data_IF_246269892352
#
_entry.id   IF_246269892352
#
_cell.length_a   1.000
_cell.length_b   1.000
_cell.length_c   1.000
_cell.angle_alpha   90.00
_cell.angle_beta   90.00
_cell.angle_gamma   90.00
#
_symmetry.space_group_name_H-M   'P 1'
#
loop_
_entity.id
_entity.type
_entity.pdbx_description
1 polymer ?
#
# COMPACT_ATOMS: atom_id res chain seq x y z
N UNK A 1 4.00 21.99 -6.80
CA UNK A 1 3.00 22.38 -6.71
C UNK A 1 1.61 21.37 -7.23
N UNK A 2 0.34 21.81 -6.92
CA UNK A 2 -0.86 20.55 -7.37
C UNK A 2 -0.27 19.44 -8.25
N UNK A 3 0.09 19.85 -9.30
CA UNK A 3 0.50 18.47 -10.39
C UNK A 3 1.84 17.57 -9.86
N UNK A 4 2.74 18.34 -8.92
CA UNK A 4 3.86 17.13 -8.18
C UNK A 4 3.23 16.53 -7.29
N UNK A 5 2.11 16.67 -6.27
CA UNK A 5 1.13 15.76 -5.66
C UNK A 5 0.33 14.94 -6.52
N UNK A 6 -0.37 15.09 -7.65
CA UNK A 6 -1.14 14.42 -8.81
C UNK A 6 -0.29 13.18 -9.03
N UNK A 7 1.26 13.65 -9.69
CA UNK A 7 2.27 12.73 -10.22
C UNK A 7 2.68 11.62 -8.97
N UNK A 8 2.82 12.26 -7.74
CA UNK A 8 3.66 11.05 -6.69
C UNK A 8 2.27 10.09 -6.11
N UNK A 9 0.99 11.15 -6.29
CA UNK A 9 -0.54 10.30 -6.02
C UNK A 9 -0.53 9.14 -7.07
N UNK A 10 -0.14 9.50 -8.13
CA UNK A 10 -0.46 8.46 -9.25
C UNK A 10 0.29 7.22 -9.11
N UNK A 11 1.90 7.26 -9.10
CA UNK A 11 3.20 6.50 -8.52
C UNK A 11 2.67 5.73 -7.83
N UNK A 12 2.40 6.30 -6.27
CA UNK A 12 2.24 5.80 -5.37
C UNK A 12 0.91 4.70 -5.76
N UNK A 13 -0.45 4.98 -6.12
CA UNK A 13 -1.24 4.22 -6.55
C UNK A 13 -0.55 3.05 -7.65
N UNK A 14 0.06 3.09 -8.65
CA UNK A 14 0.73 2.16 -9.44
C UNK A 14 1.67 0.86 -8.30
N UNK A 15 2.69 1.79 -7.65
CA UNK A 15 3.54 0.86 -6.78
C UNK A 15 2.26 0.18 -6.19
N UNK A 16 1.47 0.69 -5.15
CA UNK A 16 0.56 -0.06 -4.34
C UNK A 16 -0.34 -1.24 -5.01
N UNK A 17 -0.84 -0.61 -6.59
CA UNK A 17 -1.43 -1.68 -7.03
C UNK A 17 -0.72 -3.12 -7.63
N UNK A 18 0.72 -2.95 -7.87
CA UNK A 18 1.34 -3.68 -8.19
C UNK A 18 1.61 -4.75 -7.23
N UNK A 19 1.64 -3.78 -5.64
CA UNK A 19 1.92 -4.86 -4.53
C UNK A 19 0.76 -5.64 -4.23
N UNK A 20 -0.50 -4.98 -4.48
CA UNK A 20 -1.42 -5.85 -3.87
C UNK A 20 -1.62 -7.35 -5.29
N UNK A 21 -1.24 -6.45 -6.24
CA UNK A 21 -1.65 -7.40 -7.82
C UNK A 21 -0.69 -8.77 -7.40
N UNK A 22 0.62 -8.81 -6.86
CA UNK A 22 1.51 -9.94 -6.72
C UNK A 22 1.74 -10.62 -5.64
N UNK A 23 0.90 -9.69 -4.23
CA UNK A 23 0.19 -10.07 -2.76
C UNK A 23 -0.92 -11.07 -3.06
N UNK A 24 -1.64 -10.43 -3.82
CA UNK A 24 -2.69 -11.49 -3.88
C UNK A 24 -2.63 -12.95 -4.69
N UNK A 25 -1.97 -12.91 -5.68
CA UNK A 25 -1.48 -13.93 -6.53
C UNK A 25 -0.41 -14.66 -6.06
N UNK A 26 0.34 -14.35 -4.95
CA UNK A 26 1.09 -15.40 -3.98
C UNK A 26 0.30 -15.80 -3.08
N UNK A 27 -0.31 -14.90 -1.78
CA UNK A 27 -1.26 -15.52 -1.06
C UNK A 27 -2.22 -16.39 -1.03
N UNK A 28 -2.36 -16.13 -2.63
CA UNK A 28 -4.17 -16.73 -2.89
C UNK A 28 -4.16 -17.45 -4.18
N UNK A 29 -4.81 -18.14 -4.74
CA UNK A 29 -5.18 -18.77 -6.27
C UNK A 29 -6.21 -17.90 -6.84
N UNK A 30 -6.30 -16.89 -6.36
CA UNK A 30 -7.51 -15.69 -7.04
C UNK A 30 -6.89 -15.80 -8.19
N UNK A 31 -7.81 -15.57 -9.19
CA UNK A 31 -7.09 -14.39 -10.61
C UNK A 31 -7.89 -13.19 -10.22
N UNK A 32 -7.14 -12.22 -9.84
CA UNK A 32 -7.41 -10.60 -10.15
C UNK A 32 -6.71 -9.97 -11.44
N UNK A 33 -7.85 -9.21 -11.68
CA UNK A 33 -7.12 -7.92 -12.93
C UNK A 33 -6.22 -6.94 -11.80
N UNK A 34 -5.44 -6.73 -12.63
CA UNK A 34 -4.55 -4.96 -12.29
C UNK A 34 -5.73 -4.09 -11.95
N UNK A 35 -6.81 -4.47 -12.59
CA UNK A 35 -7.86 -3.13 -12.17
C UNK A 35 -8.58 -3.27 -11.08
N UNK A 36 -8.83 -4.67 -10.67
CA UNK A 36 -9.12 -5.00 -9.24
C UNK A 36 -8.21 -4.51 -8.27
N UNK A 37 -6.78 -4.95 -8.55
CA UNK A 37 -5.97 -4.68 -7.78
C UNK A 37 -5.82 -3.29 -7.01
N UNK A 38 -5.56 -2.03 -8.26
CA UNK A 38 -5.73 -0.88 -8.03
C UNK A 38 -7.26 -0.49 -7.31
N UNK A 39 -8.13 -0.96 -7.30
CA UNK A 39 -9.27 -0.61 -6.54
C UNK A 39 -9.04 -0.57 -5.43
N UNK A 40 -8.01 -2.18 -5.19
CA UNK A 40 -8.25 -2.14 -3.73
C UNK A 40 -7.17 -1.40 -2.58
N UNK A 41 -5.76 -1.22 -3.71
CA UNK A 41 -4.88 -0.22 -3.29
C UNK A 41 -5.33 1.67 -3.18
N UNK A 42 -6.34 1.91 -4.36
CA UNK A 42 -7.25 3.00 -4.18
C UNK A 42 -8.09 2.93 -2.58
N UNK A 43 -8.88 1.91 -2.25
CA UNK A 43 -9.75 2.03 -1.42
C UNK A 43 -9.12 1.83 0.21
N UNK A 44 -7.90 1.03 0.01
CA UNK A 44 -6.67 1.00 1.35
C UNK A 44 -6.01 1.97 1.45
N UNK A 45 -5.92 3.31 0.40
CA UNK A 45 -4.96 4.05 0.82
C UNK A 45 -6.30 5.54 1.52
N UNK A 46 -7.07 5.39 0.72
CA UNK A 46 -8.75 6.02 1.54
C UNK A 46 -9.08 6.16 2.73
N UNK A 47 -9.00 4.71 3.42
CA UNK A 47 -8.98 3.97 4.19
C UNK A 47 -7.79 4.96 5.78
N UNK A 48 -6.82 4.61 4.44
CA UNK A 48 -5.64 4.77 5.65
C UNK A 48 -6.01 6.66 5.92
N UNK A 49 -6.09 7.09 4.77
CA UNK A 49 -6.06 8.53 4.92
C UNK A 49 -6.87 8.66 6.10
N UNK A 50 -8.50 8.29 6.05
CA UNK A 50 -9.28 8.60 6.91
C UNK A 50 -8.74 8.49 8.42
N UNK A 51 -8.41 7.47 8.73
CA UNK A 51 -7.76 6.80 9.69
C UNK A 51 -6.36 7.50 10.44
N UNK A 52 -5.56 8.20 9.44
CA UNK A 52 -4.55 8.82 9.53
C UNK A 52 -5.22 10.62 9.91
N UNK A 53 -6.23 10.75 9.06
CA UNK A 53 -6.66 12.63 9.61
C UNK A 53 -7.55 12.35 10.89
N UNK A 54 -7.99 11.35 11.17
CA UNK A 54 -9.07 11.80 12.56
C UNK A 54 -7.79 11.18 13.65
N UNK A 55 -6.83 10.45 13.71
CA UNK A 55 -6.23 9.55 14.71
C UNK A 55 -4.72 9.67 14.51
N UNK A 56 -3.90 10.12 13.58
CA UNK A 56 -2.78 10.22 13.46
C UNK A 56 -1.97 11.30 14.43
N UNK A 57 -2.63 11.96 15.15
CA UNK A 57 -2.49 12.53 16.31
C UNK A 57 -1.46 11.32 17.46
N UNK A 58 -2.47 10.48 17.24
CA UNK A 58 -1.70 8.87 18.40
C UNK A 58 -0.43 8.62 17.81
N UNK A 59 0.61 8.54 17.92
CA UNK A 59 1.63 8.14 17.30
C UNK A 59 1.39 6.24 16.58
N UNK A 60 1.35 5.93 17.80
CA UNK A 60 1.29 4.10 17.90
C UNK A 60 -0.20 3.90 17.74
N UNK A 61 -1.33 4.23 18.21
CA UNK A 61 -2.84 3.89 18.26
C UNK A 61 -3.36 4.25 16.79
N UNK A 62 -3.13 5.41 15.82
CA UNK A 62 -3.39 6.07 14.83
C UNK A 62 -2.67 5.05 13.46
N UNK A 63 -1.27 4.67 13.54
CA UNK A 63 -0.77 3.88 13.02
C UNK A 63 -1.48 2.38 12.85
N UNK A 64 -1.93 1.63 14.36
CA UNK A 64 -1.82 0.53 14.07
C UNK A 64 -3.42 0.00 13.54
N UNK A 65 -4.48 1.27 14.09
CA UNK A 65 -6.03 1.32 13.52
C UNK A 65 -5.88 1.71 11.98
N UNK A 66 -4.81 2.52 11.35
CA UNK A 66 -4.77 2.49 9.89
C UNK A 66 -3.96 1.30 9.13
N UNK A 67 -3.49 0.76 10.05
CA UNK A 67 -2.85 -0.84 9.69
C UNK A 67 -4.11 -1.94 9.36
N UNK A 68 -4.91 -1.97 10.62
CA UNK A 68 -6.10 -2.29 11.01
C UNK A 68 -7.27 -2.13 9.53
N UNK A 69 -7.47 -0.81 9.28
CA UNK A 69 -8.14 -0.36 8.33
C UNK A 69 -7.68 -0.94 7.12
N UNK A 70 -6.72 -0.71 6.56
CA UNK A 70 -6.48 -1.26 5.67
C UNK A 70 -6.45 -2.83 5.38
N UNK A 71 -5.63 -3.61 6.18
CA UNK A 71 -5.91 -4.61 6.27
C UNK A 71 -7.77 -5.12 5.72
N UNK A 72 -8.32 -4.54 6.84
CA UNK A 72 -9.57 -4.90 6.59
C UNK A 72 -10.05 -4.29 4.90
N UNK A 73 -9.81 -3.94 4.39
CA UNK A 73 -10.17 -3.62 3.02
C UNK A 73 -9.62 -4.52 1.97
N UNK A 74 -8.50 -4.99 2.08
CA UNK A 74 -8.03 -6.69 1.38
C UNK A 74 -8.68 -7.26 1.94
N UNK A 75 -9.35 -7.69 3.15
CA UNK A 75 -10.00 -8.66 3.97
C UNK A 75 -11.76 -8.51 3.09
N UNK A 76 -12.23 -7.05 2.67
CA UNK A 76 -13.39 -7.42 2.45
C UNK A 76 -13.14 -7.15 1.01
N UNK A 77 -12.30 -7.57 0.19
CA UNK A 77 -11.70 -7.63 -1.17
C UNK A 77 -11.38 -8.63 -1.60
N UNK A 78 -10.86 -9.72 -1.12
CA UNK A 78 -10.49 -10.94 -1.19
C UNK A 78 -10.94 -11.76 0.03
N UNK A 79 -11.32 -12.85 -0.92
CA UNK A 79 -11.59 -14.09 0.12
C UNK A 79 -10.66 -14.95 0.89
N UNK A 80 -10.30 -15.35 1.82
CA UNK A 80 -9.16 -15.94 2.85
C UNK A 80 -9.41 -15.61 4.13
N UNK A 81 -10.01 -14.55 4.56
CA UNK A 81 -10.06 -14.07 6.29
C UNK A 81 -8.69 -12.85 6.39
N UNK A 82 -8.69 -12.92 8.04
CA UNK A 82 -7.67 -11.71 8.05
C UNK A 82 -5.77 -12.22 8.19
N UNK A 83 -6.28 -13.70 8.64
CA UNK A 83 -4.82 -14.01 7.87
C UNK A 83 -4.01 -13.99 6.51
N UNK A 84 -4.82 -14.19 5.66
CA UNK A 84 -4.92 -14.33 4.35
C UNK A 84 -4.78 -12.35 4.05
N UNK A 85 -5.57 -11.58 4.74
CA UNK A 85 -5.36 -10.59 4.21
C UNK A 85 -4.22 -9.97 4.57
N UNK A 86 -3.86 -10.26 5.66
CA UNK A 86 -2.39 -9.67 6.33
C UNK A 86 -1.36 -10.21 5.63
N UNK A 87 -0.92 -11.39 4.69
CA UNK A 87 -0.45 -11.79 4.21
C UNK A 87 -0.14 -11.40 2.87
N UNK A 88 -1.37 -11.05 2.26
CA UNK A 88 -1.28 -10.21 1.19
C UNK A 88 -0.67 -8.60 1.55
N UNK A 89 -0.93 -7.80 2.30
CA UNK A 89 -0.42 -7.04 2.98
C UNK A 89 0.97 -7.16 2.95
N UNK A 90 1.16 -7.90 4.00
CA UNK A 90 2.37 -8.01 3.69
C UNK A 90 3.49 -8.16 2.67
N UNK A 91 3.33 -8.90 2.13
CA UNK A 91 3.88 -8.72 -0.01
C UNK A 91 3.79 -8.04 -0.20
N UNK A 92 2.55 -7.23 -0.23
CA UNK A 92 2.29 -6.19 -0.59
C UNK A 92 3.22 -4.94 -0.27
N UNK A 93 3.72 -4.97 0.65
CA UNK A 93 4.56 -4.09 1.37
C UNK A 93 5.88 -4.16 0.85
N UNK A 94 6.34 -5.32 0.69
CA UNK A 94 7.24 -5.81 0.56
C UNK A 94 7.51 -5.63 -1.06
N UNK A 95 6.92 -5.93 -1.83
CA UNK A 95 7.12 -5.64 -3.17
C UNK A 95 6.97 -4.03 -3.17
N UNK A 96 5.93 -3.28 -2.74
CA UNK A 96 6.01 -1.26 -3.07
C UNK A 96 7.40 -0.78 -2.59
N UNK A 97 8.09 -1.63 -1.65
CA UNK A 97 9.35 -1.36 -0.94
C UNK A 97 10.47 -1.54 -1.75
N UNK A 98 10.67 -3.09 -2.22
CA UNK A 98 11.25 -3.25 -3.51
C UNK A 98 11.26 -2.23 -4.81
N UNK A 99 10.13 -2.02 -5.25
CA UNK A 99 9.86 -0.70 -6.21
C UNK A 99 10.47 0.57 -6.07
N UNK A 100 10.04 0.88 -5.00
CA UNK A 100 10.74 2.25 -5.08
C UNK A 100 12.12 2.12 -4.38
N UNK A 101 12.86 1.23 -4.06
CA UNK A 101 14.27 1.15 -3.65
C UNK A 101 14.38 0.93 -5.26
N UNK A 102 14.09 0.48 -6.19
CA UNK A 102 14.64 0.20 -7.58
C UNK A 102 14.70 1.43 -7.75
N UNK A 103 13.25 2.39 -8.14
CA UNK A 103 13.22 3.74 -8.56
C UNK A 103 14.17 4.99 -7.61
N UNK A 104 14.81 4.50 -6.43
CA UNK A 104 15.57 5.16 -5.90
C UNK A 104 16.83 5.14 -6.00
N UNK A 105 17.40 3.90 -6.43
CA UNK A 105 18.63 3.58 -7.21
C UNK A 105 19.03 4.13 -8.70
N UNK A 106 17.49 4.22 -9.53
CA UNK A 106 17.87 4.70 -10.79
C UNK A 106 17.74 6.28 -10.62
N UNK A 107 17.77 6.63 -9.79
CA UNK A 107 17.71 8.01 -9.30
C UNK A 107 16.27 9.04 -9.69
N UNK A 108 15.37 8.00 -9.88
CA UNK A 108 14.04 8.43 -10.27
C UNK A 108 13.21 9.35 -8.71
N UNK A 109 13.15 8.90 -7.92
CA UNK A 109 12.89 9.39 -6.35
C UNK A 109 14.04 9.55 -5.30
N UNK A 110 14.01 10.44 -4.24
CA UNK A 110 14.87 10.33 -3.33
C UNK A 110 14.63 9.04 -2.41
N UNK A 111 16.00 9.01 -1.69
CA UNK A 111 16.42 7.93 -0.72
C UNK A 111 15.30 8.20 0.22
N UNK A 112 14.91 9.02 0.70
CA UNK A 112 13.88 9.35 2.13
C UNK A 112 12.70 9.43 1.65
N UNK A 113 11.80 8.97 0.47
CA UNK A 113 10.29 8.03 0.16
C UNK A 113 10.66 6.82 0.31
N UNK A 114 12.01 6.00 0.15
CA UNK A 114 11.65 4.59 0.89
C UNK A 114 11.56 4.32 2.37
N UNK A 115 11.49 5.60 3.38
CA UNK A 115 11.53 5.45 4.57
C UNK A 115 12.68 4.54 5.53
N UNK A 116 13.84 4.46 4.91
CA UNK A 116 14.79 4.40 5.13
C UNK A 116 15.65 5.20 6.38
N UNK A 117 15.82 5.11 7.39
CA UNK A 117 16.49 6.22 8.59
C UNK A 117 17.70 5.90 7.98
N UNK A 118 18.54 7.11 7.66
CA UNK A 118 20.17 7.21 7.95
C UNK A 118 20.26 7.75 6.15
N UNK A 119 19.75 7.47 5.40
CA UNK A 119 20.50 8.11 4.51
C UNK A 119 20.50 9.39 3.88
#
# INVERSE_FOLDING_TARGET
MLLDTVIVFLISLLVGSLGIYVGVSLATNEAIGFGGAALTALLGALAWGVVSFFLGWLPLVGALLALLAWIGVINLRHSGGWGTAALIGLVAWLVAGAVLYALATAGLVAASAVGIPGV
#
